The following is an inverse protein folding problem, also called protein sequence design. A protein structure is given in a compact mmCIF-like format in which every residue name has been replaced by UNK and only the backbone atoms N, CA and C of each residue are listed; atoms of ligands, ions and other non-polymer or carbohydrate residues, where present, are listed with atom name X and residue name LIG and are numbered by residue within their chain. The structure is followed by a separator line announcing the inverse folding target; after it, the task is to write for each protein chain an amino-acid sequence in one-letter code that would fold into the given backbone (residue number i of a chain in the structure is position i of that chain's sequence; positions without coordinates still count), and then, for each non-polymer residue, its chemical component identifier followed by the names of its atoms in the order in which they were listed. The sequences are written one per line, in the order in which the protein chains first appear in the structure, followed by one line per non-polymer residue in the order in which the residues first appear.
data_IF_203118848297
#
_entry.id   IF_203118848297
#
_cell.length_a   1.000
_cell.length_b   1.000
_cell.length_c   1.000
_cell.angle_alpha   90.00
_cell.angle_beta   90.00
_cell.angle_gamma   90.00
#
_symmetry.space_group_name_H-M   'P 1'
#
loop_
_entity.id
_entity.type
_entity.pdbx_description
1 polymer ?
#
# COMPACT_ATOMS: atom_id res chain seq x y z
N UNK A 1 0.33 -9.71 -15.57
CA UNK A 1 1.55 -9.06 -15.13
C UNK A 1 1.25 -7.46 -16.17
N UNK A 2 1.14 -7.82 -17.11
CA UNK A 2 0.69 -6.08 -17.30
C UNK A 2 -0.30 -5.49 -17.20
N UNK A 3 -1.29 -6.07 -16.95
CA UNK A 3 -2.15 -5.81 -15.44
C UNK A 3 -2.08 -5.13 -14.15
N UNK A 4 -0.72 -5.62 -13.40
CA UNK A 4 -0.36 -5.24 -12.07
C UNK A 4 0.18 -4.29 -12.45
N UNK A 5 1.42 -4.55 -13.36
CA UNK A 5 2.06 -3.01 -13.91
C UNK A 5 1.47 -1.83 -14.30
N UNK A 6 0.72 -1.85 -14.69
CA UNK A 6 -0.63 -0.95 -15.25
C UNK A 6 -1.60 -0.31 -13.73
N UNK A 7 -1.68 -1.41 -13.15
CA UNK A 7 -2.68 -0.85 -11.89
C UNK A 7 -1.68 0.12 -11.04
N UNK A 8 -0.23 -1.17 -10.94
CA UNK A 8 0.74 -0.15 -10.14
C UNK A 8 0.95 1.21 -10.01
N UNK A 9 0.68 1.71 -11.20
CA UNK A 9 1.27 2.90 -11.99
C UNK A 9 0.01 3.80 -11.53
N UNK A 10 -0.94 3.41 -11.60
CA UNK A 10 -2.44 4.03 -11.95
C UNK A 10 -2.28 4.46 -9.96
N UNK A 11 -2.06 3.20 -8.94
CA UNK A 11 -1.80 3.54 -8.04
C UNK A 11 -0.90 5.11 -7.38
N UNK A 12 0.25 4.34 -8.02
CA UNK A 12 1.34 5.76 -7.61
C UNK A 12 0.88 6.72 -8.12
N UNK A 13 0.39 7.34 -9.16
CA UNK A 13 -0.69 8.64 -10.25
C UNK A 13 -1.12 8.95 -8.82
N UNK A 14 -2.13 8.16 -8.55
CA UNK A 14 -3.18 8.58 -7.54
C UNK A 14 -2.95 8.95 -5.91
N UNK A 15 -1.79 8.65 -5.91
CA UNK A 15 -0.91 8.63 -4.48
C UNK A 15 -0.35 10.17 -4.96
N UNK A 16 0.45 9.84 -5.97
CA UNK A 16 1.30 11.21 -6.25
C UNK A 16 0.28 12.75 -6.19
N UNK A 17 -1.07 12.69 -6.79
CA UNK A 17 -1.94 13.48 -7.32
C UNK A 17 -2.76 13.55 -5.94
N UNK A 18 -2.89 13.20 -4.86
CA UNK A 18 -3.60 13.19 -3.36
C UNK A 18 -2.25 14.02 -3.08
N UNK A 19 -1.00 13.42 -2.99
CA UNK A 19 -0.34 13.98 -1.95
C UNK A 19 0.25 15.68 -2.53
N UNK A 20 -0.31 15.86 -3.82
CA UNK A 20 -0.12 17.48 -4.25
C UNK A 20 -1.30 18.38 -3.89
N UNK A 21 -2.30 17.46 -3.71
CA UNK A 21 -3.74 18.08 -3.26
C UNK A 21 -3.42 18.44 -1.95
N UNK A 22 -2.85 17.67 -1.28
CA UNK A 22 -2.72 17.62 0.53
C UNK A 22 -2.07 18.74 0.96
N UNK A 23 -0.73 18.63 -0.11
CA UNK A 23 0.39 20.22 -0.28
C UNK A 23 -0.23 21.31 -0.67
N UNK A 24 -1.45 21.69 -1.45
CA UNK A 24 -1.65 22.71 -1.91
C UNK A 24 -2.45 23.15 -0.85
N UNK A 25 -2.72 22.17 -0.18
CA UNK A 25 -4.35 22.48 1.45
C UNK A 25 -5.47 22.41 0.50
N UNK A 26 -5.60 21.82 -0.35
CA UNK A 26 -6.99 21.46 -1.16
C UNK A 26 -8.02 20.83 -0.47
N UNK A 27 -9.07 21.48 0.15
CA UNK A 27 -10.68 20.77 0.66
C UNK A 27 -10.73 19.78 0.19
N UNK A 28 -10.68 18.74 0.80
CA UNK A 28 -10.64 17.26 0.18
C UNK A 28 -12.08 16.72 1.30
N UNK A 29 -13.18 16.17 0.40
CA UNK A 29 -13.66 14.63 1.28
C UNK A 29 -13.04 14.34 2.23
N UNK A 30 -13.62 14.37 3.86
CA UNK A 30 -12.68 13.45 4.63
C UNK A 30 -12.14 11.44 4.96
N UNK A 31 -13.04 10.86 4.01
CA UNK A 31 -12.63 9.80 3.89
C UNK A 31 -11.86 10.03 2.96
N UNK A 32 -11.24 10.69 1.86
CA UNK A 32 -10.23 10.72 0.70
C UNK A 32 -9.01 10.90 1.35
N UNK A 33 -9.16 12.25 2.42
CA UNK A 33 -8.05 12.99 3.16
C UNK A 33 -7.52 11.48 4.05
N UNK A 34 -8.28 11.18 5.13
CA UNK A 34 -7.51 9.96 5.64
C UNK A 34 -7.40 8.53 5.43
N UNK A 35 -7.90 8.11 4.77
CA UNK A 35 -7.98 6.90 3.83
C UNK A 35 -7.37 5.97 2.82
N UNK A 36 -7.40 7.08 1.68
CA UNK A 36 -7.02 6.42 0.66
C UNK A 36 -5.41 6.53 0.32
N UNK A 37 -4.62 7.52 1.22
CA UNK A 37 -3.39 7.01 1.26
C UNK A 37 -3.44 5.95 1.53
N UNK A 38 -3.69 5.32 3.27
CA UNK A 38 -3.30 3.97 3.81
C UNK A 38 -3.92 2.72 3.02
N UNK A 39 -5.13 2.56 2.29
CA UNK A 39 -5.77 2.07 1.18
C UNK A 39 -4.63 1.92 0.19
N UNK A 40 -3.94 2.67 -0.47
CA UNK A 40 -2.95 2.60 -1.51
C UNK A 40 -1.28 2.48 -1.04
N UNK A 41 -1.39 2.52 -0.31
CA UNK A 41 0.06 1.98 0.77
C UNK A 41 0.86 0.62 0.58
N UNK A 42 -0.30 -0.13 0.92
CA UNK A 42 0.00 -1.58 0.64
C UNK A 42 0.20 -2.36 -0.74
N UNK A 43 -0.77 -2.25 -1.28
CA UNK A 43 -0.38 -2.25 -3.00
C UNK A 43 0.85 -2.01 -3.65
N UNK A 44 0.81 -0.68 -3.43
CA UNK A 44 2.17 -0.33 -3.85
C UNK A 44 3.48 -0.79 -3.43
N UNK A 45 3.18 -1.15 -1.97
CA UNK A 45 4.93 -1.19 -1.21
C UNK A 45 5.17 -2.71 -1.91
N UNK A 46 3.94 -3.72 -1.68
CA UNK A 46 3.87 -4.91 -1.99
C UNK A 46 4.25 -5.43 -3.64
N UNK A 47 3.39 -4.29 -4.42
CA UNK A 47 4.13 -4.47 -5.69
C UNK A 47 6.06 -4.07 -6.30
N UNK A 48 6.18 -3.24 -5.27
CA UNK A 48 7.50 -2.88 -5.06
C UNK A 48 8.56 -3.92 -4.87
N UNK A 49 8.11 -4.45 -3.83
CA UNK A 49 8.91 -5.78 -3.07
C UNK A 49 8.64 -7.10 -4.09
N UNK A 50 7.48 -7.54 -4.87
CA UNK A 50 7.44 -8.50 -5.72
C UNK A 50 8.64 -8.01 -7.10
N UNK A 51 8.30 -6.93 -7.79
CA UNK A 51 9.59 -6.39 -8.34
C UNK A 51 10.68 -6.18 -8.21
N UNK A 52 11.29 -6.13 -7.45
CA UNK A 52 12.58 -6.16 -6.68
C UNK A 52 12.90 -7.58 -6.70
N UNK A 53 12.38 -8.65 -6.12
CA UNK A 53 12.35 -9.74 -6.06
C UNK A 53 12.41 -10.60 -7.64
N UNK A 54 11.68 -10.14 -8.19
CA UNK A 54 11.47 -10.61 -9.59
C UNK A 54 12.65 -10.21 -10.41
N UNK A 55 13.54 -9.15 -10.00
CA UNK A 55 14.03 -8.72 -10.99
C UNK A 55 15.59 -9.03 -10.11
N UNK A 56 16.01 -9.23 -8.94
CA UNK A 56 16.97 -10.03 -8.16
C UNK A 56 17.13 -11.31 -8.31
N UNK A 57 16.17 -12.02 -9.18
CA UNK A 57 15.85 -13.56 -9.14
C UNK A 57 15.71 -13.63 -10.52
N UNK A 58 15.52 -12.66 -11.75
CA UNK A 58 15.11 -12.47 -13.08
C UNK A 58 14.26 -13.76 -13.37
N UNK A 59 13.07 -14.10 -12.46
CA UNK A 59 12.62 -14.53 -12.76
C UNK A 59 10.73 -13.96 -12.81
N UNK A 60 10.34 -13.80 -13.69
CA UNK A 60 9.27 -12.58 -13.94
C UNK A 60 7.85 -13.79 -13.69
N UNK A 61 7.77 -15.12 -13.39
CA UNK A 61 7.07 -15.71 -13.45
C UNK A 61 6.80 -15.56 -11.81
N UNK A 62 7.82 -15.31 -10.88
CA UNK A 62 7.54 -15.64 -9.22
C UNK A 62 6.34 -14.50 -9.02
N UNK A 63 6.14 -14.98 -7.54
CA UNK A 63 4.70 -14.26 -7.20
C UNK A 63 4.82 -14.40 -5.59
N UNK A 64 4.16 -13.48 -4.93
CA UNK A 64 4.62 -13.82 -3.45
C UNK A 64 3.30 -14.39 -3.14
N UNK A 65 3.57 -15.45 -2.01
CA UNK A 65 2.86 -16.41 -1.45
C UNK A 65 1.91 -15.68 -0.27
N UNK A 66 1.02 -15.69 -0.06
CA UNK A 66 -0.32 -15.01 1.06
C UNK A 66 0.51 -15.21 2.31
N UNK A 67 1.63 -15.96 2.88
CA UNK A 67 2.24 -15.74 4.43
C UNK A 67 3.20 -14.69 4.42
N UNK A 68 3.57 -14.45 2.61
CA UNK A 68 4.47 -13.15 2.78
C UNK A 68 3.75 -11.52 2.48
N UNK A 69 2.49 -11.73 2.07
CA UNK A 69 1.97 -10.92 1.57
C UNK A 69 1.32 -10.13 3.25
N UNK A 70 0.97 -10.95 4.09
CA UNK A 70 0.39 -11.23 5.37
C UNK A 70 1.76 -11.15 6.71
N UNK A 71 2.95 -11.37 6.02
CA UNK A 71 4.14 -10.68 7.34
C UNK A 71 4.46 -9.26 6.76
N UNK A 72 4.08 -8.92 5.67
CA UNK A 72 4.53 -7.63 5.66
C UNK A 72 3.35 -6.79 6.10
N UNK A 73 2.37 -7.00 5.89
CA UNK A 73 0.70 -6.60 6.34
C UNK A 73 0.97 -6.30 8.20
N UNK A 74 1.17 -7.52 8.67
CA UNK A 74 1.57 -7.37 10.15
C UNK A 74 2.89 -6.08 10.56
N UNK A 75 3.96 -6.47 9.62
CA UNK A 75 4.88 -5.35 9.73
C UNK A 75 4.63 -3.76 10.03
N UNK A 76 3.73 -3.60 8.74
CA UNK A 76 3.63 -1.80 8.45
C UNK A 76 2.46 -1.84 9.72
N UNK A 77 1.44 -2.96 9.97
CA UNK A 77 -0.09 -2.39 10.83
C UNK A 77 1.23 -2.33 12.09
N UNK A 78 1.96 -2.69 12.77
CA UNK A 78 2.67 -2.80 14.05
C UNK A 78 3.53 -1.67 14.11
N UNK A 79 4.23 -1.16 12.78
CA UNK A 79 4.63 -0.17 12.75
C UNK A 79 4.52 1.59 12.71
N UNK A 80 2.92 1.64 12.11
CA UNK A 80 2.16 2.82 11.67
C UNK A 80 1.18 2.45 12.65
N UNK A 81 0.55 1.38 13.60
CA UNK A 81 -0.15 1.70 14.62
C UNK A 81 0.43 1.50 16.38
N UNK A 82 1.19 1.10 15.74
CA UNK A 82 1.71 0.94 17.41
C UNK A 82 3.52 1.81 17.77
N UNK A 83 4.01 2.02 16.76
CA UNK A 83 5.16 2.35 17.30
C UNK A 83 5.54 3.52 17.21
N UNK A 84 4.50 4.38 15.63
CA UNK A 84 4.65 5.30 15.24
C UNK A 84 3.99 6.51 15.90
N UNK A 85 3.01 6.46 17.08
CA UNK A 85 1.87 7.29 17.40
C UNK A 85 2.66 7.72 18.79
N UNK A 86 3.41 7.00 19.42
CA UNK A 86 3.92 7.07 20.67
C UNK A 86 5.34 8.14 20.42
N UNK A 87 5.85 8.60 19.48
CA UNK A 87 6.98 9.16 18.77
C UNK A 87 6.76 10.26 17.85
N UNK A 88 5.79 9.97 17.44
CA UNK A 88 4.98 11.42 16.06
C UNK A 88 3.46 11.92 16.35
N UNK A 89 2.90 12.84 17.07
CA UNK A 89 1.94 13.35 17.48
C UNK A 89 1.10 13.19 15.83
N UNK A 90 1.94 13.55 15.08
CA UNK A 90 0.59 13.24 13.28
C UNK A 90 0.29 11.70 13.32
N UNK A 91 0.43 11.07 14.10
CA UNK A 91 -0.25 9.66 13.71
C UNK A 91 -0.85 9.16 14.92
N UNK A 92 -2.15 8.68 14.55
CA UNK A 92 -3.03 8.43 15.62
C UNK A 92 -3.39 6.57 15.31
N UNK A 93 -3.43 6.19 16.62
CA UNK A 93 -3.80 4.57 16.40
C UNK A 93 -5.06 4.65 15.85
N UNK A 94 -5.13 4.34 14.56
CA UNK A 94 -6.52 3.51 14.10
C UNK A 94 -6.72 2.22 13.73
N UNK A 95 -7.94 1.82 14.27
CA UNK A 95 -8.06 0.47 14.22
C UNK A 95 -8.57 0.37 12.07
N UNK A 96 -9.45 1.37 11.41
CA UNK A 96 -9.68 1.30 10.29
C UNK A 96 -8.59 1.62 9.18
N UNK A 97 -6.69 2.26 9.81
CA UNK A 97 -5.98 2.07 9.05
C UNK A 97 -5.52 0.73 8.72
N UNK A 98 -5.58 -0.30 9.81
CA UNK A 98 -4.93 -1.31 9.88
C UNK A 98 -6.12 -2.43 8.67
N UNK A 99 -7.22 -2.08 8.95
CA UNK A 99 -8.86 -2.76 7.89
C UNK A 99 -8.11 -2.49 6.53
N UNK A 100 -7.67 -0.81 6.01
CA UNK A 100 -7.45 -0.46 4.66
C UNK A 100 -5.86 -1.25 4.50
N UNK A 101 -4.92 -1.62 5.51
CA UNK A 101 -4.16 -1.68 5.14
C UNK A 101 -4.01 -3.19 4.34
N UNK A 102 -5.33 -4.09 5.28
CA UNK A 102 -5.56 -5.21 5.06
C UNK A 102 -5.87 -5.75 3.71
N UNK A 103 -7.15 -4.54 3.41
CA UNK A 103 -7.47 -4.77 1.87
C UNK A 103 -6.69 -4.19 1.26
N UNK A 104 -5.83 -3.62 1.05
CA UNK A 104 -4.94 -3.46 0.16
C UNK A 104 -3.65 -4.51 -0.45
N UNK A 105 -3.73 -5.06 0.97
CA UNK A 105 -2.75 -6.04 0.68
C UNK A 105 -3.44 -7.29 -0.08
N UNK A 106 -4.38 -7.48 0.51
CA UNK A 106 -5.55 -8.48 -0.82
C UNK A 106 -5.62 -7.78 -1.81
N UNK A 107 -5.98 -6.64 -1.84
CA UNK A 107 -6.26 -6.59 -3.37
C UNK A 107 -4.64 -6.66 -4.04
N UNK A 108 -3.74 -6.64 -3.85
CA UNK A 108 -2.27 -6.44 -4.11
C UNK A 108 -2.35 -8.32 -4.41
N UNK A 109 -2.38 -9.39 -3.63
CA UNK A 109 -2.74 -10.71 -4.17
C UNK A 109 -3.39 -11.27 -4.58
N UNK A 110 -4.90 -10.36 -5.05
CA UNK A 110 -5.36 -10.76 -6.65
C UNK A 110 -4.95 -10.25 -7.67
N UNK A 111 -4.57 -8.94 -7.72
CA UNK A 111 -3.83 -8.26 -8.78
C UNK A 111 -2.97 -9.32 -9.09
N UNK A 112 -1.67 -9.74 -8.49
CA UNK A 112 -0.66 -10.79 -9.03
C UNK A 112 -1.06 -11.66 -10.08
N UNK A 113 -2.12 -12.54 -9.38
CA UNK A 113 -2.69 -13.58 -9.93
C UNK A 113 -3.81 -13.07 -11.08
N UNK A 114 -3.69 -12.15 -11.62
CA UNK A 114 -4.40 -11.87 -12.96
C UNK A 114 -3.06 -11.85 -14.21
N UNK A 115 -3.59 -12.33 -15.78
CA UNK A 115 -3.01 -12.59 -16.44
C UNK A 115 -1.73 -10.91 -17.05
#
# INVERSE_FOLDING_TARGET
MKSLKTVFVIFCLTFVILQTLLLLETPLPDLINFYLADFLCMPIVLSICLFTVQFLKKDKSLRLNLITVLSVFVMYAIYFEVILPPLHWRYTADILDVLLYLIGSFVFYFLQKLP
#
